data_IF_418899739524
#
_entry.id   IF_418899739524
#
_cell.length_a   1.000
_cell.length_b   1.000
_cell.length_c   1.000
_cell.angle_alpha   90.00
_cell.angle_beta   90.00
_cell.angle_gamma   90.00
#
_symmetry.space_group_name_H-M   'P 1'
#
loop_
_entity.id
_entity.type
_entity.pdbx_description
1 polymer ?
#
# COMPACT_ATOMS: atom_id res chain seq x y z
N UNK A 1 -40.26 7.87 46.20
CA UNK A 1 -38.91 8.13 45.71
C UNK A 1 -38.18 6.31 46.09
N UNK A 2 -38.97 5.77 44.78
CA UNK A 2 -38.94 5.71 44.05
C UNK A 2 -37.65 5.17 42.78
N UNK A 3 -37.01 4.33 43.04
CA UNK A 3 -37.13 3.24 42.92
C UNK A 3 -36.63 2.78 40.89
N UNK A 4 -35.68 2.30 40.63
CA UNK A 4 -34.53 1.45 39.80
C UNK A 4 -35.41 0.49 38.95
N UNK A 5 -35.59 0.63 37.96
CA UNK A 5 -36.65 -0.81 37.21
C UNK A 5 -36.78 -0.39 35.94
N UNK A 6 -35.84 -1.15 35.22
CA UNK A 6 -36.32 -2.11 33.82
C UNK A 6 -36.94 -0.79 32.74
N UNK A 7 -35.71 -1.52 31.32
CA UNK A 7 -36.68 -1.52 30.04
C UNK A 7 -35.28 -1.95 29.14
N UNK A 8 -34.62 -3.01 29.85
CA UNK A 8 -34.39 -3.83 28.76
C UNK A 8 -34.84 -4.97 28.37
N UNK A 9 -35.68 -5.17 26.88
CA UNK A 9 -36.42 -6.30 27.10
C UNK A 9 -38.01 -6.22 26.00
N UNK A 10 -37.76 -5.68 25.14
CA UNK A 10 -38.82 -5.78 23.82
C UNK A 10 -38.18 -5.50 22.65
N UNK A 11 -37.95 -6.68 21.96
CA UNK A 11 -37.89 -6.68 20.25
C UNK A 11 -36.96 -8.20 20.04
N UNK A 12 -36.94 -9.13 20.31
CA UNK A 12 -36.86 -10.56 19.68
C UNK A 12 -38.07 -10.48 19.35
N UNK A 13 -38.55 -10.08 18.05
CA UNK A 13 -39.57 -10.98 16.99
C UNK A 13 -39.24 -11.40 15.20
N UNK A 14 -39.22 -12.34 15.08
CA UNK A 14 -38.91 -12.70 13.95
C UNK A 14 -40.04 -12.34 12.66
N UNK A 15 -39.64 -11.95 11.88
CA UNK A 15 -40.90 -11.69 10.70
C UNK A 15 -40.77 -10.32 10.01
N UNK A 16 -40.26 -9.98 9.06
CA UNK A 16 -40.74 -9.17 7.75
C UNK A 16 -41.81 -8.03 8.04
N UNK A 17 -41.43 -7.32 7.84
CA UNK A 17 -41.65 -6.09 7.32
C UNK A 17 -40.92 -4.72 6.14
N UNK A 18 -41.52 -5.58 5.19
CA UNK A 18 -40.81 -4.80 3.66
C UNK A 18 -41.77 -3.06 4.05
N UNK A 19 -41.08 -2.46 3.60
CA UNK A 19 -41.46 -0.61 4.16
C UNK A 19 -40.10 -0.18 3.23
N UNK A 20 -40.59 0.57 2.18
CA UNK A 20 -39.52 1.61 1.50
C UNK A 20 -39.91 3.19 2.42
N UNK A 21 -39.27 3.11 3.48
CA UNK A 21 -39.06 4.44 3.88
C UNK A 21 -38.14 5.23 3.12
N UNK A 22 -38.30 5.69 2.10
CA UNK A 22 -37.94 6.71 1.05
C UNK A 22 -38.02 8.07 1.85
N UNK A 23 -36.96 8.96 2.55
CA UNK A 23 -36.67 10.27 3.16
C UNK A 23 -36.40 10.75 1.71
N UNK A 24 -37.52 11.64 1.35
CA UNK A 24 -37.14 12.59 0.22
C UNK A 24 -36.08 13.69 0.98
N UNK A 25 -34.80 13.81 0.37
CA UNK A 25 -34.11 14.75 0.77
C UNK A 25 -32.65 14.49 1.68
N UNK A 26 -32.43 13.20 2.15
CA UNK A 26 -31.37 12.63 3.11
C UNK A 26 -30.16 12.10 1.78
N UNK A 27 -30.89 11.67 0.47
CA UNK A 27 -29.98 10.33 -0.22
C UNK A 27 -28.78 11.85 -0.95
N UNK A 28 -29.56 12.83 -1.08
CA UNK A 28 -29.06 14.21 -1.69
C UNK A 28 -27.86 14.80 -0.94
N UNK A 29 -27.91 14.88 -0.04
CA UNK A 29 -26.77 15.27 0.95
C UNK A 29 -25.89 14.31 1.41
N UNK A 30 -26.19 12.87 1.07
CA UNK A 30 -25.06 11.72 1.59
C UNK A 30 -24.58 11.90 0.01
N UNK A 31 -25.15 11.93 -1.12
CA UNK A 31 -24.79 11.64 -2.65
C UNK A 31 -23.24 12.82 -2.85
N UNK A 32 -23.92 14.21 -2.23
CA UNK A 32 -23.14 15.17 -2.04
C UNK A 32 -21.46 15.23 -1.24
N UNK A 33 -21.96 14.76 0.01
CA UNK A 33 -20.77 14.19 1.23
C UNK A 33 -20.00 13.14 0.55
N UNK A 34 -20.45 12.34 -0.70
CA UNK A 34 -19.80 10.98 -1.09
C UNK A 34 -18.83 11.93 -2.68
N UNK A 35 -19.68 12.32 -3.16
CA UNK A 35 -19.50 13.27 -4.30
C UNK A 35 -17.81 14.56 -4.30
N UNK A 36 -17.78 14.90 -2.74
CA UNK A 36 -16.92 15.89 -2.37
C UNK A 36 -15.97 15.13 -1.47
N UNK A 37 -16.34 13.49 -1.41
CA UNK A 37 -15.10 12.93 -1.21
C UNK A 37 -14.68 11.96 -2.39
N UNK A 38 -15.32 12.01 -2.83
CA UNK A 38 -14.81 11.77 -4.90
C UNK A 38 -14.21 13.04 -5.29
N UNK A 39 -14.39 13.93 -5.41
CA UNK A 39 -13.90 15.53 -5.75
C UNK A 39 -12.90 15.67 -4.57
N UNK A 40 -12.82 15.28 -3.96
CA UNK A 40 -10.88 15.62 -3.04
C UNK A 40 -10.52 14.21 -3.63
N UNK A 41 -10.83 13.03 -3.58
CA UNK A 41 -10.33 12.21 -4.35
C UNK A 41 -9.74 12.14 -5.83
N UNK A 42 -10.33 13.16 -6.36
CA UNK A 42 -10.19 13.45 -7.69
C UNK A 42 -9.33 14.23 -8.44
N UNK A 43 -9.04 15.54 -7.59
CA UNK A 43 -8.23 16.60 -7.94
C UNK A 43 -6.70 16.60 -6.88
N UNK A 44 -6.60 15.54 -6.06
CA UNK A 44 -5.29 15.47 -6.14
C UNK A 44 -4.38 14.97 -6.78
N UNK A 45 -3.70 16.44 -7.63
CA UNK A 45 -2.78 15.83 -8.42
C UNK A 45 -1.64 15.00 -7.81
N UNK A 46 -1.01 13.98 -8.40
CA UNK A 46 -0.51 12.99 -7.71
C UNK A 46 0.71 13.96 -6.68
N UNK A 47 0.28 13.57 -5.71
CA UNK A 47 1.58 14.16 -4.43
C UNK A 47 2.51 14.21 -4.65
N UNK A 48 3.47 13.59 -6.06
CA UNK A 48 4.75 13.34 -5.91
C UNK A 48 5.14 13.17 -7.59
N UNK A 49 4.31 13.75 -8.25
CA UNK A 49 5.03 14.55 -9.56
C UNK A 49 5.97 15.32 -9.27
N UNK A 50 6.63 15.37 -8.40
CA UNK A 50 8.12 16.06 -8.55
C UNK A 50 9.15 15.29 -9.85
N UNK A 51 9.30 16.09 -10.80
CA UNK A 51 10.86 16.08 -11.18
C UNK A 51 11.51 14.45 -10.44
N UNK A 52 12.26 13.83 -10.52
CA UNK A 52 12.91 13.05 -10.80
C UNK A 52 14.11 13.59 -9.65
N UNK A 53 14.33 12.17 -8.69
CA UNK A 53 15.51 12.99 -7.88
C UNK A 53 16.61 13.48 -8.29
N UNK A 54 17.19 13.99 -9.21
CA UNK A 54 18.32 14.01 -9.94
C UNK A 54 18.24 15.17 -11.11
N UNK A 55 17.16 16.25 -10.58
CA UNK A 55 16.78 17.19 -11.12
C UNK A 55 17.36 18.06 -10.30
N UNK A 56 17.94 19.36 -11.36
CA UNK A 56 18.51 20.35 -9.98
C UNK A 56 18.02 21.28 -9.78
N UNK A 57 16.50 21.90 -9.91
CA UNK A 57 15.85 21.82 -9.05
C UNK A 57 15.32 21.20 -7.18
N UNK A 58 15.02 19.41 -7.83
CA UNK A 58 14.35 18.50 -6.56
C UNK A 58 14.44 19.09 -5.20
N UNK A 59 15.60 19.69 -4.79
CA UNK A 59 15.34 19.86 -3.34
C UNK A 59 14.38 21.21 -3.19
N UNK A 60 15.15 22.53 -3.62
CA UNK A 60 14.00 23.13 -3.82
C UNK A 60 12.36 22.94 -4.02
N UNK A 61 12.42 22.22 -4.67
CA UNK A 61 10.58 21.37 -4.73
C UNK A 61 9.91 20.64 -3.65
N UNK A 62 10.99 19.72 -3.22
CA UNK A 62 11.08 18.88 -1.94
C UNK A 62 10.26 20.19 -0.77
N UNK A 63 11.37 20.97 -0.54
CA UNK A 63 11.41 22.11 0.37
C UNK A 63 9.87 23.37 0.38
N UNK A 64 9.84 23.82 -0.89
CA UNK A 64 8.58 23.87 -1.04
C UNK A 64 7.19 23.67 -0.61
N UNK A 65 7.51 22.14 -1.05
CA UNK A 65 5.82 21.27 -0.54
C UNK A 65 6.10 21.10 0.55
N UNK A 66 7.04 21.07 1.56
CA UNK A 66 7.25 20.68 2.41
C UNK A 66 6.66 22.03 3.74
N UNK A 67 6.89 23.31 3.35
CA UNK A 67 6.42 24.61 3.57
C UNK A 67 5.01 24.75 3.40
N UNK A 68 4.20 24.51 2.65
CA UNK A 68 3.08 24.57 1.82
C UNK A 68 2.39 23.56 2.86
N UNK A 69 3.02 22.31 3.15
CA UNK A 69 1.94 21.25 3.85
C UNK A 69 1.83 21.66 5.15
N UNK A 70 2.94 22.41 5.91
CA UNK A 70 3.34 22.88 7.22
C UNK A 70 2.41 24.06 7.36
N UNK A 71 2.55 24.97 6.18
CA UNK A 71 1.02 25.78 6.56
C UNK A 71 -0.05 25.82 6.57
N UNK A 72 -0.83 24.91 5.91
CA UNK A 72 -1.58 23.90 5.88
C UNK A 72 -2.25 23.00 6.98
N UNK A 73 -0.96 22.76 7.96
CA UNK A 73 -1.14 21.90 9.00
C UNK A 73 -1.19 22.70 10.01
N UNK A 74 -0.76 24.07 9.79
CA UNK A 74 -0.92 24.60 11.03
C UNK A 74 -2.49 25.78 10.82
N UNK A 75 -2.70 25.91 9.76
CA UNK A 75 -4.35 26.66 9.52
C UNK A 75 -5.14 25.27 9.96
N UNK A 76 -4.79 23.78 9.83
CA UNK A 76 -6.31 23.03 10.08
C UNK A 76 -5.62 22.40 11.73
N UNK A 77 -4.38 23.05 12.17
CA UNK A 77 -4.40 22.80 13.82
C UNK A 77 -5.21 23.89 14.53
N UNK A 78 -5.05 25.25 13.73
CA UNK A 78 -5.89 26.59 14.79
C UNK A 78 -7.09 26.67 14.69
N UNK A 79 -8.00 26.17 13.26
CA UNK A 79 -9.32 26.55 13.32
C UNK A 79 -9.94 24.96 14.10
N UNK A 80 -11.31 25.52 14.54
CA UNK A 80 -11.59 24.81 15.34
C UNK A 80 -12.93 24.15 14.79
N UNK A 81 -12.86 22.97 14.26
CA UNK A 81 -13.77 22.07 13.69
C UNK A 81 -14.92 21.69 14.62
N UNK A 82 -15.79 21.21 13.52
CA UNK A 82 -17.43 21.02 14.43
C UNK A 82 -17.06 19.54 14.46
N UNK A 83 -18.20 19.22 15.81
CA UNK A 83 -18.20 17.81 16.32
C UNK A 83 -18.42 16.97 14.79
N UNK A 84 -18.87 16.86 14.11
CA UNK A 84 -19.62 16.19 12.83
C UNK A 84 -18.15 16.24 11.88
N UNK A 85 -17.18 17.08 12.17
CA UNK A 85 -16.08 17.06 11.14
C UNK A 85 -14.59 16.73 11.78
N UNK A 86 -14.80 16.38 13.03
CA UNK A 86 -13.61 16.09 13.80
C UNK A 86 -12.77 14.55 12.88
N UNK A 87 -13.39 13.60 12.39
CA UNK A 87 -12.98 12.55 12.11
C UNK A 87 -12.78 12.75 10.64
N UNK A 88 -12.80 13.41 9.55
CA UNK A 88 -12.73 13.65 8.55
C UNK A 88 -10.86 14.64 8.41
N UNK A 89 -11.09 15.48 9.43
CA UNK A 89 -9.94 16.47 9.83
C UNK A 89 -8.74 15.88 10.16
N UNK A 90 -9.20 14.81 11.14
CA UNK A 90 -8.03 14.05 12.01
C UNK A 90 -7.36 13.03 10.68
N UNK A 91 -8.35 12.55 10.22
CA UNK A 91 -7.59 11.43 8.51
C UNK A 91 -6.58 12.91 8.09
N UNK A 92 -6.93 13.92 7.06
CA UNK A 92 -6.48 14.79 6.22
C UNK A 92 -5.45 15.47 7.28
N UNK A 93 -5.42 15.56 8.43
CA UNK A 93 -4.18 15.91 8.99
C UNK A 93 -3.28 14.92 9.25
N UNK A 94 -3.44 13.77 9.57
CA UNK A 94 -2.23 12.50 9.82
C UNK A 94 -2.24 12.17 8.42
N UNK A 95 -2.67 12.50 7.35
CA UNK A 95 -2.15 11.96 5.50
C UNK A 95 -0.95 13.29 5.34
N UNK A 96 -1.22 14.55 5.68
CA UNK A 96 -0.26 15.43 5.78
C UNK A 96 0.45 15.78 6.67
N UNK A 97 0.77 15.22 7.80
CA UNK A 97 2.40 15.02 8.45
C UNK A 97 2.77 13.60 8.02
N UNK A 98 2.13 12.62 7.30
CA UNK A 98 2.87 11.61 6.96
C UNK A 98 3.50 11.76 5.71
N UNK A 99 2.73 12.59 4.68
CA UNK A 99 3.61 13.28 3.79
C UNK A 99 4.73 14.08 3.81
N UNK A 100 4.83 14.67 4.74
CA UNK A 100 5.51 15.84 5.25
C UNK A 100 7.24 15.26 5.54
N UNK A 101 6.72 14.37 6.60
CA UNK A 101 7.82 12.96 6.74
C UNK A 101 8.40 12.62 5.45
N UNK A 102 7.47 11.72 4.73
CA UNK A 102 7.35 11.22 3.55
C UNK A 102 8.69 12.02 2.40
N UNK A 103 8.62 13.49 2.38
CA UNK A 103 9.20 14.34 2.07
C UNK A 103 10.88 14.29 2.23
N UNK A 104 11.04 14.16 3.22
CA UNK A 104 12.64 14.43 3.92
C UNK A 104 12.69 13.22 3.36
N UNK A 105 12.58 11.98 3.57
CA UNK A 105 12.73 10.61 3.26
C UNK A 105 13.24 10.39 1.70
N UNK A 106 12.26 11.29 0.89
CA UNK A 106 12.26 10.63 -0.69
C UNK A 106 13.65 11.71 -1.08
N UNK A 107 14.33 12.91 -0.38
CA UNK A 107 15.92 13.14 -0.92
C UNK A 107 16.42 11.85 -0.66
N UNK A 108 16.48 10.97 -0.19
CA UNK A 108 17.42 9.81 -0.08
C UNK A 108 17.16 8.76 -1.17
N UNK A 109 16.01 8.62 -1.15
CA UNK A 109 15.42 7.48 -2.43
C UNK A 109 14.52 7.51 -2.97
N UNK A 110 14.38 6.72 -3.89
CA UNK A 110 13.08 7.16 -5.40
C UNK A 110 12.17 6.67 -4.67
N UNK A 111 10.69 7.17 -5.46
CA UNK A 111 9.66 6.76 -4.94
C UNK A 111 9.11 5.46 -5.89
N UNK A 112 8.97 4.64 -5.67
CA UNK A 112 8.14 3.39 -7.05
C UNK A 112 6.65 3.77 -7.31
N UNK A 113 6.42 3.46 -7.98
CA UNK A 113 4.41 3.45 -8.35
C UNK A 113 3.95 2.23 -7.98
N UNK A 114 3.02 2.31 -6.77
CA UNK A 114 2.45 1.16 -7.02
C UNK A 114 1.56 0.34 -7.87
N UNK A 115 1.63 0.74 -9.12
CA UNK A 115 1.63 0.05 -9.45
C UNK A 115 2.35 -0.73 -10.44
N UNK A 116 3.88 -0.91 -10.33
CA UNK A 116 4.37 -1.55 -10.52
C UNK A 116 4.52 -2.99 -9.77
N UNK A 117 3.39 -3.03 -7.91
CA UNK A 117 3.70 -4.17 -7.30
C UNK A 117 2.06 -4.41 -7.94
N UNK A 118 1.43 -4.13 -8.50
CA UNK A 118 -0.01 -4.32 -8.91
C UNK A 118 0.70 -5.09 -10.07
N UNK A 119 1.46 -5.25 -10.80
CA UNK A 119 1.90 -5.90 -12.20
C UNK A 119 1.39 -7.57 -11.79
N UNK A 120 1.01 -8.08 -12.74
CA UNK A 120 0.33 -9.49 -12.64
C UNK A 120 1.19 -10.35 -13.76
N UNK A 121 1.19 -11.84 -13.73
CA UNK A 121 1.73 -12.82 -14.92
C UNK A 121 0.43 -13.92 -14.87
N UNK A 122 0.63 -14.66 -16.05
CA UNK A 122 -0.49 -15.40 -16.36
C UNK A 122 0.58 -16.73 -16.10
N UNK A 123 0.62 -17.59 -15.62
CA UNK A 123 1.02 -18.90 -15.58
C UNK A 123 0.22 -19.87 -15.99
N UNK A 124 1.07 -21.19 -16.37
CA UNK A 124 -0.19 -22.51 -16.88
C UNK A 124 0.19 -23.77 -16.17
N UNK A 125 -0.14 -24.27 -15.77
CA UNK A 125 -0.07 -25.73 -14.98
C UNK A 125 -1.09 -27.03 -14.82
N UNK A 126 -0.63 -27.87 -15.20
CA UNK A 126 -1.50 -29.01 -14.84
C UNK A 126 -1.93 -29.42 -13.99
N UNK A 127 -0.86 -29.09 -12.75
CA UNK A 127 -0.61 -29.50 -11.09
C UNK A 127 -1.38 -29.00 -10.44
N UNK A 128 -2.46 -28.30 -11.20
CA UNK A 128 -3.60 -27.51 -9.68
C UNK A 128 -4.15 -28.32 -9.27
N UNK A 129 -5.25 -28.06 -8.00
CA UNK A 129 -6.16 -29.54 -7.05
C UNK A 129 -7.03 -28.75 -7.51
N UNK A 130 -7.77 -29.33 -7.72
CA UNK A 130 -9.29 -29.64 -7.79
C UNK A 130 -10.03 -29.37 -6.51
N UNK A 131 -10.98 -28.63 -6.35
CA UNK A 131 -11.37 -28.20 -4.89
C UNK A 131 -12.84 -28.10 -5.06
N UNK A 132 -13.66 -28.04 -5.85
CA UNK A 132 -14.82 -28.59 -5.92
C UNK A 132 -15.76 -29.77 -7.21
N UNK A 133 -16.02 -30.40 -6.60
CA UNK A 133 -16.34 -31.43 -7.86
C UNK A 133 -17.90 -31.68 -7.87
N UNK A 134 -18.82 -31.34 -8.75
CA UNK A 134 -20.30 -31.71 -8.49
C UNK A 134 -19.93 -33.15 -9.74
N UNK A 135 -19.05 -33.22 -10.42
CA UNK A 135 -18.92 -34.67 -11.35
C UNK A 135 -17.82 -35.62 -10.50
N UNK A 136 -17.47 -37.18 -11.25
CA UNK A 136 -17.05 -37.91 -10.53
C UNK A 136 -15.54 -38.55 -11.29
N UNK A 137 -15.07 -37.76 -11.93
CA UNK A 137 -13.92 -37.68 -12.43
C UNK A 137 -12.88 -36.69 -12.19
N UNK A 138 -12.08 -36.31 -12.01
CA UNK A 138 -10.90 -35.25 -12.07
C UNK A 138 -10.09 -35.57 -12.69
N UNK A 139 -10.34 -34.31 -14.27
CA UNK A 139 -9.35 -34.50 -15.37
C UNK A 139 -8.64 -33.07 -15.55
N UNK A 140 -7.23 -34.10 -15.68
CA UNK A 140 -5.78 -33.20 -15.62
C UNK A 140 -6.14 -32.76 -16.85
N UNK A 141 -6.20 -30.52 -16.93
CA UNK A 141 -6.26 -29.68 -17.44
C UNK A 141 -5.44 -28.98 -17.66
N UNK A 142 -4.35 -28.28 -18.53
CA UNK A 142 -3.66 -26.97 -18.34
C UNK A 142 -4.68 -25.82 -18.17
N UNK A 143 -4.30 -25.18 -16.56
CA UNK A 143 -5.19 -24.25 -16.20
C UNK A 143 -4.36 -23.32 -16.36
N UNK A 144 -4.86 -22.10 -16.47
CA UNK A 144 -4.34 -20.90 -15.99
C UNK A 144 -4.88 -20.12 -15.37
N UNK A 145 -3.59 -19.58 -14.48
CA UNK A 145 -3.80 -18.51 -13.38
C UNK A 145 -3.03 -17.36 -13.21
N UNK A 146 -3.64 -16.20 -13.09
CA UNK A 146 -3.07 -14.61 -12.77
C UNK A 146 -2.86 -14.53 -11.36
N UNK A 147 -1.51 -14.56 -11.07
CA UNK A 147 -0.50 -14.51 -9.99
C UNK A 147 0.11 -12.75 -10.11
N UNK A 148 0.96 -12.52 -8.92
CA UNK A 148 1.57 -11.06 -9.14
C UNK A 148 2.89 -11.35 -9.36
N UNK A 149 3.58 -10.49 -9.95
CA UNK A 149 4.50 -10.62 -10.52
C UNK A 149 5.86 -10.80 -9.79
N UNK A 150 5.64 -9.73 -8.25
CA UNK A 150 6.23 -9.62 -7.38
C UNK A 150 5.82 -10.29 -6.25
N UNK A 151 6.37 -11.37 -5.69
CA UNK A 151 6.21 -12.11 -4.35
C UNK A 151 6.94 -10.90 -3.55
N UNK A 152 5.69 -10.75 -2.22
CA UNK A 152 6.74 -9.77 -1.43
C UNK A 152 6.95 -10.06 0.25
N UNK A 153 7.97 -10.60 0.85
CA UNK A 153 7.69 -10.76 2.16
C UNK A 153 8.68 -9.56 3.13
N UNK A 154 8.60 -9.24 4.31
CA UNK A 154 9.56 -8.51 5.35
C UNK A 154 10.56 -8.97 5.48
N UNK A 155 11.86 -8.01 5.52
CA UNK A 155 13.01 -8.44 5.43
C UNK A 155 13.65 -9.77 6.29
N UNK A 156 12.63 -9.93 7.72
CA UNK A 156 12.69 -11.60 8.46
C UNK A 156 11.76 -12.51 7.77
N UNK A 157 11.64 -12.32 6.95
CA UNK A 157 10.63 -13.81 6.24
C UNK A 157 11.17 -14.98 5.52
N UNK A 158 11.37 -15.74 5.78
CA UNK A 158 11.98 -16.90 5.13
C UNK A 158 11.35 -17.50 3.09
N UNK A 159 10.12 -17.09 3.58
CA UNK A 159 9.29 -17.37 1.79
C UNK A 159 8.18 -16.57 1.79
N UNK A 160 7.47 -16.53 0.83
CA UNK A 160 6.30 -16.06 0.68
C UNK A 160 5.07 -16.80 -0.02
N UNK A 161 3.84 -16.93 0.42
CA UNK A 161 2.91 -17.49 -0.42
C UNK A 161 1.90 -16.80 -0.79
N UNK A 162 1.17 -17.49 -1.88
CA UNK A 162 0.39 -16.82 -2.42
C UNK A 162 -0.82 -18.06 -2.92
N UNK A 163 -1.96 -17.91 -3.00
CA UNK A 163 -2.61 -18.76 -3.35
C UNK A 163 -3.59 -18.07 -4.70
N UNK A 164 -3.93 -18.95 -5.58
CA UNK A 164 -4.71 -18.53 -6.74
C UNK A 164 -6.14 -19.48 -6.89
N UNK A 165 -6.58 -18.81 -7.38
CA UNK A 165 -8.21 -19.79 -7.88
C UNK A 165 -8.43 -19.23 -8.95
N UNK A 166 -8.63 -20.49 -10.03
CA UNK A 166 -9.30 -20.10 -11.10
C UNK A 166 -10.32 -21.25 -11.61
N UNK A 167 -11.50 -20.97 -12.06
CA UNK A 167 -12.64 -21.89 -12.43
C UNK A 167 -12.89 -21.64 -13.99
N UNK A 168 -13.41 -22.77 -14.35
CA UNK A 168 -14.13 -22.94 -15.68
C UNK A 168 -15.78 -23.84 -15.33
N UNK A 169 -16.18 -24.25 -16.83
CA UNK A 169 -17.41 -24.36 -16.43
C UNK A 169 -18.28 -25.18 -16.04
N UNK A 170 -16.90 -26.49 -15.26
CA UNK A 170 -17.10 -27.51 -14.34
C UNK A 170 -16.37 -27.49 -13.25
N UNK A 171 -15.34 -27.17 -13.33
CA UNK A 171 -14.39 -27.39 -11.69
C UNK A 171 -13.60 -25.70 -11.77
N UNK A 172 -13.77 -26.21 -10.31
CA UNK A 172 -12.57 -25.17 -9.32
C UNK A 172 -11.16 -25.63 -9.26
N UNK A 173 -10.27 -25.05 -9.32
CA UNK A 173 -8.62 -24.72 -9.26
C UNK A 173 -8.07 -24.29 -8.48
N UNK A 174 -7.35 -24.68 -7.50
CA UNK A 174 -6.46 -23.85 -6.54
C UNK A 174 -5.21 -23.83 -7.28
N UNK A 175 -4.27 -23.30 -6.92
CA UNK A 175 -2.60 -23.64 -6.88
C UNK A 175 -2.16 -23.15 -5.62
N UNK A 176 -1.54 -23.32 -4.97
CA UNK A 176 -0.45 -22.50 -3.89
C UNK A 176 0.54 -22.62 -4.26
N UNK A 177 1.70 -21.35 -4.55
CA UNK A 177 2.85 -21.32 -4.90
C UNK A 177 3.37 -20.51 -3.70
N UNK A 178 4.56 -21.48 -3.10
CA UNK A 178 5.79 -20.91 -2.34
C UNK A 178 6.63 -20.41 -2.88
N UNK A 179 7.81 -19.32 -2.73
CA UNK A 179 8.71 -18.56 -3.13
C UNK A 179 9.26 -18.77 -2.10
N UNK A 180 10.84 -19.01 -1.99
CA UNK A 180 12.12 -18.34 -0.98
C UNK A 180 12.51 -17.20 -1.11
N UNK A 181 12.57 -16.46 0.35
CA UNK A 181 13.09 -15.45 -0.01
C UNK A 181 14.54 -15.35 -0.77
N UNK A 182 14.80 -14.35 -1.71
CA UNK A 182 16.57 -14.41 -2.05
C UNK A 182 17.24 -14.11 -0.84
N UNK A 183 18.73 -14.55 -0.79
CA UNK A 183 19.52 -14.21 0.20
C UNK A 183 19.71 -12.49 0.35
N UNK A 184 19.87 -12.13 1.70
CA UNK A 184 20.23 -10.88 1.65
C UNK A 184 21.26 -10.27 1.40
N UNK A 185 22.15 -9.45 0.67
CA UNK A 185 23.55 -9.38 0.56
C UNK A 185 24.22 -8.17 1.84
N UNK A 186 25.43 -8.45 2.16
CA UNK A 186 25.88 -7.56 3.21
C UNK A 186 25.38 -5.84 2.86
N UNK A 187 25.72 -5.86 1.90
CA UNK A 187 25.24 -4.21 1.06
C UNK A 187 23.86 -3.57 1.03
N UNK A 188 23.04 -4.84 1.09
CA UNK A 188 21.43 -4.85 1.27
C UNK A 188 21.21 -4.37 2.72
N UNK A 189 21.67 -4.99 4.25
CA UNK A 189 21.65 -4.90 5.23
C UNK A 189 22.41 -3.59 5.35
N UNK A 190 23.26 -3.24 5.10
CA UNK A 190 23.52 -1.82 5.43
C UNK A 190 22.54 -0.84 5.46
N UNK A 191 22.14 -0.85 3.71
CA UNK A 191 21.34 -0.01 3.07
C UNK A 191 20.07 -0.04 4.11
N UNK A 192 19.81 -1.18 4.71
CA UNK A 192 18.22 -1.40 5.13
C UNK A 192 18.76 -0.40 6.78
N UNK A 193 19.66 -0.61 7.09
CA UNK A 193 20.34 -0.01 8.49
C UNK A 193 20.20 1.94 8.21
N UNK A 194 20.82 2.25 7.17
CA UNK A 194 20.69 3.48 6.77
C UNK A 194 19.57 4.27 6.57
N UNK A 195 18.40 3.15 5.72
CA UNK A 195 16.88 3.76 5.96
C UNK A 195 16.47 3.70 6.96
N UNK A 196 16.51 3.08 8.27
CA UNK A 196 16.14 3.15 9.28
C UNK A 196 16.61 4.67 10.12
N UNK A 197 18.20 4.94 10.45
CA UNK A 197 18.68 6.01 10.33
C UNK A 197 17.95 7.10 10.02
N UNK A 198 18.13 7.19 9.00
CA UNK A 198 17.17 8.27 7.42
C UNK A 198 15.62 8.87 7.99
N UNK A 199 15.21 7.49 8.50
CA UNK A 199 13.38 7.80 8.67
C UNK A 199 13.33 8.00 10.49
N UNK A 200 14.27 7.81 11.26
CA UNK A 200 14.09 8.08 12.38
C UNK A 200 14.40 9.18 12.27
N UNK A 201 15.28 10.18 11.62
CA UNK A 201 16.03 11.46 11.12
C UNK A 201 15.00 12.41 11.53
N UNK A 202 14.54 11.85 9.91
CA UNK A 202 12.92 12.43 9.62
C UNK A 202 12.32 13.13 10.29
N UNK A 203 11.62 11.92 11.14
CA UNK A 203 11.09 11.87 12.38
C UNK A 203 11.25 12.77 13.49
N UNK A 204 12.52 12.37 14.07
CA UNK A 204 12.85 13.72 14.95
C UNK A 204 12.84 15.13 14.50
N UNK A 205 13.49 15.45 13.57
CA UNK A 205 13.16 16.93 12.81
C UNK A 205 11.98 17.06 12.82
N UNK A 206 11.11 16.52 12.47
CA UNK A 206 9.40 16.88 12.61
C UNK A 206 8.97 16.95 13.92
N UNK A 207 9.59 16.26 14.77
CA UNK A 207 9.08 16.60 16.38
C UNK A 207 9.14 17.56 16.90
N UNK A 208 10.91 17.85 16.05
CA UNK A 208 11.34 19.14 16.30
C UNK A 208 10.49 20.38 16.27
N UNK A 209 9.80 20.66 15.29
CA UNK A 209 8.64 21.49 15.15
C UNK A 209 7.73 21.60 16.24
N UNK A 210 7.57 22.69 16.68
CA UNK A 210 6.86 23.25 17.81
C UNK A 210 4.85 22.80 17.46
N UNK A 211 4.49 23.31 15.77
CA UNK A 211 3.49 23.12 16.09
C UNK A 211 3.41 21.28 15.75
N UNK A 212 3.69 21.01 14.67
CA UNK A 212 4.01 19.46 14.31
C UNK A 212 3.93 18.86 15.10
N UNK A 213 5.23 19.06 15.84
CA UNK A 213 5.56 17.94 16.91
C UNK A 213 4.20 17.88 18.03
N UNK A 214 3.60 19.22 18.22
CA UNK A 214 2.63 18.73 18.91
C UNK A 214 1.93 18.15 18.52
N UNK A 215 1.20 17.87 17.77
CA UNK A 215 0.26 17.18 16.76
C UNK A 215 0.51 15.71 16.82
N UNK A 216 1.78 15.51 16.04
CA UNK A 216 2.53 14.20 15.82
C UNK A 216 2.47 13.32 18.02
N UNK A 217 2.45 13.75 18.94
CA UNK A 217 3.00 13.62 20.08
C UNK A 217 1.36 12.82 20.40
N UNK A 218 0.30 14.18 20.24
CA UNK A 218 -1.18 14.29 20.58
C UNK A 218 -2.04 13.20 19.74
N UNK A 219 -1.59 13.15 18.47
CA UNK A 219 -2.53 12.35 17.70
C UNK A 219 -2.03 10.95 17.00
N UNK A 220 -0.68 11.13 16.82
CA UNK A 220 -0.29 9.98 15.97
C UNK A 220 0.07 8.75 16.97
N UNK A 221 -1.11 7.91 17.59
CA UNK A 221 -0.92 6.50 17.94
C UNK A 221 0.89 5.94 17.22
N UNK A 222 1.64 5.38 18.06
CA UNK A 222 2.92 4.60 17.66
C UNK A 222 3.20 3.89 15.99
N UNK A 223 1.69 3.56 15.73
CA UNK A 223 0.88 3.32 14.10
C UNK A 223 1.26 3.81 13.13
N UNK A 224 1.15 5.24 13.12
CA UNK A 224 0.74 5.59 11.95
C UNK A 224 1.82 6.24 11.38
N UNK A 225 3.16 6.55 12.12
CA UNK A 225 4.45 6.62 11.65
C UNK A 225 5.20 5.45 11.78
N UNK A 226 5.16 4.04 10.75
CA UNK A 226 6.36 3.48 10.76
C UNK A 226 6.58 3.29 9.50
N UNK A 227 8.38 2.52 9.15
CA UNK A 227 8.83 1.81 8.39
C UNK A 227 8.75 0.69 8.33
N UNK A 228 8.32 0.03 7.61
CA UNK A 228 8.80 -1.49 7.26
C UNK A 228 9.87 -1.76 5.94
N UNK A 229 10.80 -2.67 6.16
CA UNK A 229 11.33 -2.96 5.02
C UNK A 229 11.01 -4.43 4.73
N UNK A 230 10.63 -4.47 3.25
CA UNK A 230 10.09 -5.42 2.70
C UNK A 230 10.81 -5.92 1.16
N UNK A 231 11.11 -7.27 1.06
CA UNK A 231 11.72 -7.95 -0.67
C UNK A 231 10.74 -8.14 -1.09
N UNK A 232 11.10 -7.41 -2.64
CA UNK A 232 10.07 -8.00 -3.58
C UNK A 232 11.00 -8.74 -4.63
N UNK A 233 10.77 -9.85 -5.14
CA UNK A 233 11.35 -10.37 -5.98
C UNK A 233 10.43 -11.59 -7.45
N UNK A 234 10.88 -11.47 -7.71
CA UNK A 234 10.07 -12.50 -9.09
C UNK A 234 10.00 -13.91 -9.15
N UNK A 235 9.36 -14.90 -8.47
CA UNK A 235 9.17 -16.05 -8.13
C UNK A 235 10.45 -17.00 -9.31
N UNK A 236 10.85 -18.12 -8.87
CA UNK A 236 11.75 -18.91 -9.67
C UNK A 236 10.47 -19.45 -10.78
N UNK A 237 10.98 -19.76 -12.16
CA UNK A 237 10.19 -20.83 -12.57
C UNK A 237 10.15 -22.29 -12.42
N UNK A 238 11.15 -23.02 -11.58
CA UNK A 238 10.68 -24.17 -10.79
C UNK A 238 10.12 -24.26 -9.69
N UNK A 239 9.98 -22.37 -8.75
CA UNK A 239 8.68 -22.81 -7.67
C UNK A 239 7.38 -22.73 -8.05
N UNK A 240 7.39 -22.35 -9.79
CA UNK A 240 6.36 -22.20 -10.06
C UNK A 240 5.59 -23.40 -10.75
N UNK A 241 6.77 -24.74 -11.03
CA UNK A 241 6.24 -25.73 -11.70
C UNK A 241 5.53 -25.58 -12.71
N UNK A 242 6.61 -24.59 -13.48
CA UNK A 242 6.18 -23.99 -15.17
C UNK A 242 6.91 -24.84 -16.58
N UNK A 243 6.29 -25.33 -17.06
CA UNK A 243 7.42 -25.82 -18.66
C UNK A 243 7.84 -24.10 -19.04
N UNK A 244 8.77 -23.65 -18.58
CA UNK A 244 9.52 -22.43 -18.85
C UNK A 244 11.17 -22.70 -18.79
N UNK A 245 11.45 -22.08 -19.72
CA UNK A 245 13.53 -21.70 -19.44
C UNK A 245 13.69 -21.07 -18.53
N UNK A 246 14.46 -21.26 -17.26
CA UNK A 246 14.51 -20.46 -15.98
C UNK A 246 14.81 -19.18 -16.05
N UNK A 247 14.25 -18.30 -16.04
CA UNK A 247 14.38 -16.86 -15.36
C UNK A 247 14.59 -16.47 -14.43
N UNK A 248 15.20 -16.48 -13.37
CA UNK A 248 15.44 -16.15 -11.87
C UNK A 248 15.92 -14.93 -12.26
N UNK A 249 15.74 -13.88 -11.14
CA UNK A 249 15.49 -11.87 -11.28
C UNK A 249 16.07 -11.93 -9.96
N UNK A 250 16.34 -10.18 -9.99
CA UNK A 250 16.89 -9.58 -9.11
C UNK A 250 15.81 -9.11 -7.51
N UNK A 251 16.40 -9.52 -6.50
CA UNK A 251 15.51 -8.68 -5.71
C UNK A 251 15.37 -7.24 -5.12
N UNK A 252 14.49 -6.53 -5.14
CA UNK A 252 14.57 -5.31 -4.56
C UNK A 252 13.98 -5.10 -3.26
N UNK A 253 14.56 -4.57 -2.55
CA UNK A 253 14.47 -3.60 -1.03
C UNK A 253 13.91 -2.81 -0.61
N UNK A 254 13.05 -2.94 -0.57
CA UNK A 254 11.80 -1.73 -0.48
C UNK A 254 11.36 -1.02 1.06
N UNK A 255 11.76 0.12 1.07
CA UNK A 255 10.89 0.77 2.48
C UNK A 255 9.32 1.36 2.15
N UNK A 256 8.39 0.59 2.87
CA UNK A 256 7.01 1.21 3.00
C UNK A 256 6.75 1.87 4.08
N UNK A 257 6.37 3.03 4.09
CA UNK A 257 6.44 3.85 5.06
C UNK A 257 4.81 4.27 4.75
N UNK A 258 4.21 4.74 6.31
CA UNK A 258 2.61 4.16 6.51
C UNK A 258 2.05 3.42 5.75
N UNK A 259 1.73 2.57 6.56
CA UNK A 259 0.89 1.13 6.08
C UNK A 259 -0.37 1.04 6.76
N UNK A 260 -0.94 2.21 6.92
CA UNK A 260 -2.46 2.25 7.16
C UNK A 260 -3.36 2.20 6.18
N UNK A 261 -4.42 0.84 6.81
CA UNK A 261 -5.53 0.83 5.66
C UNK A 261 -5.93 1.46 4.64
N UNK A 262 -6.35 3.23 5.62
CA UNK A 262 -6.85 4.08 4.70
C UNK A 262 -6.32 5.05 3.62
N UNK A 263 -4.47 4.29 3.56
CA UNK A 263 -3.61 5.47 2.65
C UNK A 263 -2.86 4.18 2.02
N UNK A 264 -2.34 4.57 0.87
CA UNK A 264 -2.13 3.61 -0.45
C UNK A 264 -0.15 4.05 0.52
N UNK A 265 0.35 2.95 0.84
CA UNK A 265 2.01 3.22 1.39
C UNK A 265 2.83 3.70 0.71
N UNK A 266 3.28 4.78 0.95
CA UNK A 266 4.77 5.74 0.26
C UNK A 266 5.82 4.14 0.06
N UNK A 267 5.82 4.11 -1.08
CA UNK A 267 7.21 2.85 -1.27
C UNK A 267 8.48 3.43 -1.58
N UNK A 268 9.46 3.23 -1.09
CA UNK A 268 10.85 4.00 -1.62
C UNK A 268 11.80 2.68 -1.97
N UNK A 269 13.03 2.53 -3.13
CA UNK A 269 13.54 1.86 -3.51
C UNK A 269 14.63 2.11 -2.73
N UNK A 270 15.30 1.10 -2.08
CA UNK A 270 16.37 1.46 -1.13
C UNK A 270 17.65 0.64 -1.38
N UNK A 271 17.11 -0.99 -1.90
CA UNK A 271 18.55 -1.24 -2.81
C UNK A 271 17.94 -1.89 -3.78
N UNK A 272 19.32 -2.41 -5.08
CA UNK A 272 18.68 -4.03 -5.15
C UNK A 272 20.32 -4.79 -5.42
N UNK A 273 19.84 -5.99 -6.15
CA UNK A 273 21.44 -6.57 -6.14
C UNK A 273 20.93 -7.66 -7.41
N UNK A 274 22.39 -7.85 -7.60
CA UNK A 274 22.35 -9.06 -8.70
C UNK A 274 22.18 -10.36 -8.27
N UNK A 275 21.37 -11.47 -8.11
CA UNK A 275 21.78 -12.68 -8.01
C UNK A 275 22.43 -13.05 -9.16
N UNK A 276 23.30 -14.00 -8.57
CA UNK A 276 24.51 -14.50 -9.56
C UNK A 276 23.81 -15.65 -10.76
N UNK A 277 24.08 -15.08 -12.25
CA UNK A 277 23.08 -16.05 -13.35
C UNK A 277 22.00 -15.23 -13.73
N UNK A 278 21.36 -14.11 -13.07
CA UNK A 278 20.31 -13.96 -13.35
C UNK A 278 20.01 -12.41 -14.35
N UNK A 279 18.91 -11.94 -15.56
CA UNK A 279 18.72 -10.92 -15.80
C UNK A 279 18.08 -9.69 -15.29
N UNK A 280 19.32 -8.38 -15.71
CA UNK A 280 19.17 -7.53 -14.88
C UNK A 280 17.99 -6.63 -14.75
N UNK A 281 17.10 -6.26 -13.54
CA UNK A 281 15.91 -5.57 -13.11
C UNK A 281 15.16 -4.42 -13.91
N UNK A 282 16.64 -3.67 -14.35
CA UNK A 282 16.18 -1.81 -14.99
C UNK A 282 15.26 -1.67 -15.81
N UNK A 283 14.78 -2.78 -16.87
CA UNK A 283 13.36 -2.63 -17.60
C UNK A 283 12.34 -2.23 -17.01
N UNK A 284 11.75 -2.54 -15.50
CA UNK A 284 11.25 -2.60 -14.74
C UNK A 284 10.68 -1.52 -14.18
N UNK A 285 12.17 -0.83 -13.56
CA UNK A 285 12.41 -0.18 -13.03
C UNK A 285 12.32 1.30 -14.17
N UNK A 286 12.70 1.30 -15.16
CA UNK A 286 12.73 2.44 -16.30
C UNK A 286 11.08 2.76 -16.53
N UNK A 287 10.55 2.48 -16.36
CA UNK A 287 9.10 2.53 -16.55
C UNK A 287 7.75 2.12 -15.42
N UNK A 288 8.70 2.49 -14.42
CA UNK A 288 7.93 2.24 -13.17
C UNK A 288 8.14 3.13 -12.41
N UNK A 289 9.59 4.08 -12.65
CA UNK A 289 10.41 4.96 -11.52
C UNK A 289 9.57 6.25 -12.21
N UNK A 290 9.80 7.32 -11.61
CA UNK A 290 8.72 8.23 -11.94
C UNK A 290 9.58 9.48 -13.50
N UNK A 291 10.76 8.77 -14.07
CA UNK A 291 11.81 9.13 -14.57
C UNK A 291 11.15 9.16 -15.99
N UNK A 292 10.53 8.27 -16.56
CA UNK A 292 9.81 8.53 -17.57
C UNK A 292 8.25 8.51 -17.92
N UNK A 293 7.26 9.07 -16.92
CA UNK A 293 6.00 9.86 -16.74
C UNK A 293 5.51 11.15 -17.45
N UNK A 294 6.62 11.47 -17.38
CA UNK A 294 6.54 12.56 -18.07
C UNK A 294 7.43 12.98 -19.78
N UNK A 295 7.45 12.17 -20.61
CA UNK A 295 7.68 11.73 -21.89
C UNK A 295 7.20 10.82 -22.85
N UNK A 296 5.73 10.67 -22.43
CA UNK A 296 4.68 9.99 -23.79
C UNK A 296 3.78 11.55 -23.61
#
# INVERSE_FOLDING_TARGET
MELIGNALDILNVKGEFIGNLSIPGCLDEIMLVHNEERRARINYNDPFSVSSRNSPNFSTLVNNRKAKIRKTLIEMIKDVGLPGENNSRNRAMNQLVVQYICLDFRKHYDLLSNELFSLKRVIKTDSARIINTSYSSPKFAETKFEIPLFFGANLSETYSEFKASSEDNKYKYEIVIQSRTPPITKNAKENARQAYSRYYKAVSESLEDNEIGQFIHKNIESKLINMKLRMFWIPKSSELKIEATAIDKDPILVAELCNHPEYSGYRYLIDRWDVKGEIPYEHYLVEFTETKAGEK
#
